data_IF_680041667216
#
_entry.id   IF_680041667216
#
_cell.length_a   1.000
_cell.length_b   1.000
_cell.length_c   1.000
_cell.angle_alpha   90.00
_cell.angle_beta   90.00
_cell.angle_gamma   90.00
#
_symmetry.space_group_name_H-M   'P 1'
#
loop_
_entity.id
_entity.type
_entity.pdbx_description
1 polymer ?
#
# COMPACT_ATOMS: atom_id res chain seq x y z
N UNK A 1 5.29 10.93 -7.03
CA UNK A 1 5.38 9.49 -6.56
C UNK A 1 4.38 9.00 -6.18
N UNK A 2 3.42 8.45 -6.80
CA UNK A 2 2.27 7.42 -6.45
C UNK A 2 2.85 6.17 -6.19
N UNK A 3 2.02 5.42 -5.52
CA UNK A 3 2.59 4.08 -4.44
C UNK A 3 1.65 3.05 -4.67
N UNK A 4 1.67 2.04 -5.12
CA UNK A 4 1.04 0.74 -4.87
C UNK A 4 1.42 0.09 -3.43
N UNK A 5 1.50 -0.40 -2.73
CA UNK A 5 1.74 -0.86 -1.84
C UNK A 5 1.12 -2.28 -1.75
N UNK A 6 1.81 -3.59 -1.71
CA UNK A 6 0.97 -4.84 -1.95
C UNK A 6 1.64 -5.34 -0.22
N UNK A 7 0.40 -5.97 0.22
CA UNK A 7 0.49 -6.31 1.36
C UNK A 7 0.97 -5.32 2.80
N UNK A 8 0.27 -5.35 4.26
CA UNK A 8 0.19 -4.28 4.99
C UNK A 8 0.48 -4.78 6.01
N UNK A 9 1.33 -5.44 6.70
CA UNK A 9 1.71 -6.26 7.70
C UNK A 9 2.40 -5.46 8.18
N UNK A 10 3.62 -5.52 8.65
CA UNK A 10 4.20 -5.16 9.94
C UNK A 10 5.49 -3.83 8.94
N UNK A 11 5.72 -5.00 8.13
CA UNK A 11 6.56 -3.57 6.85
C UNK A 11 5.79 -2.90 6.16
N UNK A 12 4.45 -2.86 6.09
CA UNK A 12 4.03 -1.69 5.10
C UNK A 12 3.44 -0.97 5.45
N UNK A 13 3.24 -1.24 7.25
CA UNK A 13 2.65 0.03 8.33
C UNK A 13 4.06 0.79 8.98
N UNK A 14 5.08 0.35 9.12
CA UNK A 14 6.23 1.10 9.35
C UNK A 14 7.05 1.89 8.05
N UNK A 15 6.33 1.41 6.53
CA UNK A 15 6.83 2.32 5.63
C UNK A 15 6.13 3.68 5.66
N UNK A 16 4.90 3.04 5.86
CA UNK A 16 4.11 4.44 5.66
C UNK A 16 3.75 5.52 7.05
N UNK A 17 4.51 4.54 8.26
CA UNK A 17 4.63 5.52 8.92
C UNK A 17 6.22 6.49 9.06
N UNK A 18 7.02 6.06 8.02
CA UNK A 18 8.15 6.56 7.75
C UNK A 18 7.56 7.68 7.36
N UNK A 19 7.09 7.42 5.87
CA UNK A 19 7.16 8.98 5.12
C UNK A 19 6.23 9.53 5.59
N UNK A 20 5.36 9.12 6.88
CA UNK A 20 4.42 10.46 7.20
C UNK A 20 6.07 11.22 8.00
N UNK A 21 6.20 10.26 9.44
CA UNK A 21 7.18 10.55 10.43
C UNK A 21 8.88 11.39 9.50
N UNK A 22 9.42 11.11 8.41
CA UNK A 22 10.24 11.44 7.60
C UNK A 22 10.00 12.52 6.71
N UNK A 23 8.37 13.02 6.30
CA UNK A 23 8.51 13.73 5.08
C UNK A 23 8.88 15.19 4.71
N UNK A 24 9.55 16.11 6.07
CA UNK A 24 10.13 16.99 5.77
C UNK A 24 11.93 16.65 5.12
N UNK A 25 12.24 15.45 5.75
CA UNK A 25 13.57 15.31 5.10
C UNK A 25 13.57 14.51 4.26
N UNK A 26 12.23 13.69 3.43
CA UNK A 26 12.31 13.20 2.36
C UNK A 26 12.67 14.34 1.06
N UNK A 27 11.36 15.22 1.34
CA UNK A 27 11.60 16.46 0.93
C UNK A 27 12.16 17.32 0.54
N UNK A 28 13.20 17.74 1.49
CA UNK A 28 14.53 18.42 1.86
C UNK A 28 15.87 17.66 1.06
N UNK A 29 15.92 16.27 1.05
CA UNK A 29 17.01 15.90 0.73
C UNK A 29 16.87 15.23 -0.62
N UNK A 30 15.80 14.82 -1.22
CA UNK A 30 15.20 14.03 -2.35
C UNK A 30 14.51 14.56 -3.56
N UNK A 31 13.58 15.61 -2.99
CA UNK A 31 12.38 16.33 -3.41
C UNK A 31 11.04 15.69 -3.27
N UNK A 32 10.91 14.07 -2.55
CA UNK A 32 10.23 13.12 -2.50
C UNK A 32 9.08 13.31 -1.94
N UNK A 33 7.76 13.57 -2.36
CA UNK A 33 6.39 13.18 -1.69
C UNK A 33 5.51 12.11 -1.83
N UNK A 34 6.21 11.27 -1.36
CA UNK A 34 5.37 9.89 -1.41
C UNK A 34 4.26 9.68 -1.31
N UNK A 35 3.35 9.10 -2.08
CA UNK A 35 1.61 9.14 -2.10
C UNK A 35 1.23 7.57 -2.42
N UNK A 36 0.87 7.55 -1.32
CA UNK A 36 0.07 5.55 -1.65
C UNK A 36 -0.81 5.93 -1.95
N UNK A 37 -1.80 5.94 -3.24
CA UNK A 37 -2.49 5.42 -4.13
C UNK A 37 -3.85 4.42 -3.85
N UNK A 38 -3.03 3.24 -3.84
CA UNK A 38 -3.43 2.02 -3.85
C UNK A 38 -2.78 0.76 -2.42
N UNK A 39 -3.42 0.09 -1.55
CA UNK A 39 -2.81 -0.80 -0.76
C UNK A 39 -3.99 -2.18 -1.00
N UNK A 40 -3.06 -2.92 -0.57
CA UNK A 40 -3.77 -4.24 -0.16
C UNK A 40 -3.58 -5.04 0.12
N UNK A 41 -4.00 -5.96 1.04
CA UNK A 41 -3.56 -7.24 1.79
C UNK A 41 -4.31 -8.43 1.71
N UNK A 42 -4.39 -9.53 2.91
CA UNK A 42 -4.76 -10.95 2.57
C UNK A 42 -6.58 -10.92 2.54
N UNK A 43 -7.12 -9.62 3.01
CA UNK A 43 -8.46 -9.40 3.03
C UNK A 43 -9.58 -8.53 1.87
N UNK A 44 -8.27 -7.51 1.46
CA UNK A 44 -8.92 -6.46 1.06
C UNK A 44 -8.37 -5.29 0.34
N UNK A 45 -8.34 -4.14 -0.25
CA UNK A 45 -7.61 -2.96 -0.64
C UNK A 45 -8.44 -1.65 0.14
N UNK A 46 -8.37 -0.58 -0.36
CA UNK A 46 -7.99 0.75 -0.09
C UNK A 46 -7.66 1.30 -1.34
N UNK A 47 -8.19 2.30 -1.89
CA UNK A 47 -7.84 3.53 -3.20
C UNK A 47 -8.12 4.55 -3.69
N UNK A 48 -7.53 5.35 -3.69
CA UNK A 48 -7.77 6.67 -3.65
C UNK A 48 -6.59 7.44 -4.44
N UNK A 49 -7.19 7.81 -5.64
CA UNK A 49 -5.95 8.50 -6.72
C UNK A 49 -5.63 9.67 -6.19
N UNK A 50 -6.19 10.63 -5.05
CA UNK A 50 -5.64 11.69 -4.32
C UNK A 50 -4.71 11.40 -3.35
N UNK A 51 -4.35 10.18 -2.65
CA UNK A 51 -3.72 9.55 -2.08
C UNK A 51 -4.25 9.14 -0.74
N UNK A 52 -4.24 7.91 0.19
CA UNK A 52 -4.32 7.22 1.08
C UNK A 52 -4.01 8.05 2.11
N UNK A 53 -4.90 8.27 3.91
CA UNK A 53 -3.87 9.09 4.62
C UNK A 53 -3.15 7.57 5.47
N UNK A 54 -2.19 8.53 5.91
CA UNK A 54 -1.24 6.92 6.41
C UNK A 54 -1.74 6.88 7.75
N UNK A 55 -1.96 7.67 8.83
CA UNK A 55 -2.59 7.79 10.01
C UNK A 55 -3.75 6.99 9.85
N UNK A 56 -4.71 6.87 9.10
CA UNK A 56 -5.66 6.10 9.12
C UNK A 56 -5.82 4.92 8.62
N UNK A 57 -4.89 4.83 7.76
CA UNK A 57 -4.64 3.43 7.32
C UNK A 57 -4.10 2.22 8.20
N UNK A 58 -2.98 3.08 8.99
CA UNK A 58 -2.57 1.99 10.83
C UNK A 58 -3.81 2.05 11.13
N UNK A 59 -4.54 2.82 11.97
CA UNK A 59 -5.47 2.95 12.78
C UNK A 59 -6.67 2.11 12.49
N UNK A 60 -6.97 1.97 10.97
CA UNK A 60 -8.30 1.19 10.36
C UNK A 60 -7.05 -0.63 10.62
N UNK A 61 -5.70 -0.24 10.22
CA UNK A 61 -5.50 -1.94 9.92
C UNK A 61 -5.52 -2.69 11.43
N UNK A 62 -5.34 -1.66 12.26
CA UNK A 62 -5.08 -2.06 13.93
C UNK A 62 -6.49 -2.75 14.61
N UNK A 63 -7.80 -1.78 13.84
CA UNK A 63 -8.81 -2.30 14.58
C UNK A 63 -9.47 -3.21 14.05
N UNK A 64 -9.51 -3.01 12.58
CA UNK A 64 -10.21 -4.21 11.79
C UNK A 64 -9.79 -5.29 11.44
N UNK A 65 -7.93 -5.51 11.63
CA UNK A 65 -7.42 -6.56 10.77
C UNK A 65 -6.60 -6.17 9.15
N UNK A 66 -7.53 -5.39 8.99
CA UNK A 66 -7.78 -5.52 7.63
C UNK A 66 -7.70 -3.84 6.85
N UNK A 67 -7.26 -3.40 5.82
CA UNK A 67 -6.86 -2.02 5.13
C UNK A 67 -8.42 -2.26 4.38
N UNK A 68 -9.55 -2.78 4.11
CA UNK A 68 -10.59 -3.19 3.80
C UNK A 68 -11.71 -2.13 4.27
N UNK A 69 -11.43 -1.81 5.35
CA UNK A 69 -12.36 -1.14 6.07
C UNK A 69 -11.56 0.50 6.31
N UNK A 70 -11.07 1.11 5.45
CA UNK A 70 -10.75 2.61 5.27
C UNK A 70 -11.76 3.43 4.90
N UNK A 71 -12.68 2.59 4.20
CA UNK A 71 -13.69 3.65 3.39
C UNK A 71 -15.35 2.71 3.19
N UNK A 72 -16.45 3.19 3.20
CA UNK A 72 -17.64 2.86 2.87
C UNK A 72 -17.97 1.79 1.11
N UNK A 73 -16.73 2.60 0.15
CA UNK A 73 -17.08 2.16 -1.21
C UNK A 73 -15.33 2.25 -1.41
N UNK A 74 -14.75 1.71 -2.72
CA UNK A 74 -13.72 1.20 -3.34
C UNK A 74 -13.00 0.51 -2.74
N UNK A 75 -13.37 -0.60 -1.60
CA UNK A 75 -12.33 -1.08 -1.07
C UNK A 75 -12.07 -2.71 -1.15
N UNK A 76 -12.91 -3.24 -2.20
CA UNK A 76 -12.96 -4.32 -2.33
C UNK A 76 -12.34 -4.96 -3.77
N UNK A 77 -11.59 -3.94 -4.65
CA UNK A 77 -10.59 -4.33 -5.71
C UNK A 77 -9.31 -5.47 -5.58
N UNK A 78 -9.32 -6.51 -6.46
CA UNK A 78 -8.52 -7.44 -6.18
C UNK A 78 -7.09 -6.72 -6.29
N UNK A 79 -5.72 -7.16 -5.80
CA UNK A 79 -4.35 -7.23 -5.78
C UNK A 79 -4.28 -6.59 -6.87
N UNK A 80 -5.03 -7.82 -8.10
CA UNK A 80 -4.39 -7.99 -9.38
C UNK A 80 -5.11 -7.13 -10.12
N UNK A 81 -6.44 -6.72 -10.07
CA UNK A 81 -7.03 -5.50 -10.55
C UNK A 81 -6.66 -3.79 -9.96
N UNK A 82 -6.00 -3.94 -9.15
CA UNK A 82 -5.40 -2.44 -8.52
C UNK A 82 -3.65 -2.51 -9.24
N UNK A 83 -3.73 -3.57 -9.82
CA UNK A 83 -1.89 -3.32 -10.32
C UNK A 83 -2.50 -3.03 -11.78
N UNK A 84 -3.65 -3.66 -12.49
CA UNK A 84 -3.52 -3.21 -13.96
C UNK A 84 -4.43 -1.83 -14.06
N UNK A 85 -5.16 -1.41 -12.89
CA UNK A 85 -6.02 -0.21 -13.29
C UNK A 85 -5.88 0.89 -12.37
N UNK A 86 -4.87 0.68 -11.46
CA UNK A 86 -4.69 2.25 -11.01
C UNK A 86 -3.23 2.42 -11.30
N UNK A 87 -2.98 3.96 -11.45
CA UNK A 87 -1.62 4.35 -12.28
C UNK A 87 -0.71 4.09 -10.64
N UNK A 88 0.07 4.15 -11.00
CA UNK A 88 1.62 3.95 -9.92
C UNK A 88 3.01 4.75 -10.85
N UNK A 89 3.78 4.95 -10.10
CA UNK A 89 5.23 5.21 -10.43
C UNK A 89 6.07 3.80 -10.00
N UNK A 90 5.66 3.64 -8.85
CA UNK A 90 6.27 2.26 -8.04
C UNK A 90 5.22 1.44 -7.46
N UNK A 91 5.55 -0.04 -7.63
CA UNK A 91 5.33 -0.99 -6.74
C UNK A 91 5.73 -0.93 -5.61
N UNK A 92 5.48 -1.11 -4.12
CA UNK A 92 6.49 -2.06 -3.29
C UNK A 92 5.83 -2.97 -2.33
N UNK A 93 6.56 -4.07 -2.80
CA UNK A 93 5.61 -5.32 -2.21
C UNK A 93 6.51 -6.06 -0.87
N UNK A 94 5.48 -6.18 -0.40
CA UNK A 94 5.92 -5.83 1.13
C UNK A 94 4.87 -7.37 1.89
N UNK A 95 4.16 -8.29 0.93
CA UNK A 95 3.47 -9.60 1.47
C UNK A 95 4.34 -10.42 1.99
N UNK A 96 4.10 -11.30 2.67
CA UNK A 96 4.50 -12.86 3.63
C UNK A 96 5.49 -13.15 2.38
N UNK A 97 6.88 -13.21 2.37
CA UNK A 97 7.37 -14.32 1.47
C UNK A 97 7.30 -15.28 1.67
N UNK A 98 7.10 -15.89 0.08
CA UNK A 98 7.12 -17.72 0.01
C UNK A 98 8.27 -18.36 -0.20
N UNK A 99 8.96 -18.89 0.21
CA UNK A 99 9.73 -19.97 -0.09
C UNK A 99 9.87 -20.73 -1.18
N UNK A 100 8.45 -21.22 -1.46
CA UNK A 100 8.46 -22.01 -2.27
C UNK A 100 8.49 -21.81 -3.41
N UNK A 101 7.44 -21.11 -4.12
CA UNK A 101 7.23 -20.35 -5.07
C UNK A 101 6.99 -18.79 -5.49
N UNK A 102 7.37 -18.14 -4.53
CA UNK A 102 7.96 -17.01 -4.28
C UNK A 102 6.06 -16.04 -4.79
N UNK A 103 4.98 -16.88 -4.80
CA UNK A 103 3.73 -16.25 -4.45
C UNK A 103 3.33 -15.89 -3.11
N UNK A 104 2.51 -14.42 -3.49
CA UNK A 104 1.96 -14.48 -4.31
C UNK A 104 3.02 -12.85 -5.12
N UNK A 105 4.02 -12.76 -4.36
CA UNK A 105 4.60 -11.55 -4.70
C UNK A 105 5.42 -11.64 -6.22
N UNK A 106 5.32 -12.98 -6.61
CA UNK A 106 5.98 -13.07 -8.29
C UNK A 106 4.68 -12.72 -8.87
N UNK A 107 3.37 -12.39 -8.89
CA UNK A 107 2.37 -12.53 -9.80
C UNK A 107 2.29 -11.02 -9.63
N UNK A 108 2.36 -10.27 -8.39
CA UNK A 108 2.12 -8.35 -8.13
C UNK A 108 3.67 -7.95 -9.38
N UNK A 109 4.78 -8.48 -9.27
CA UNK A 109 5.62 -8.17 -9.98
C UNK A 109 5.69 -8.28 -11.44
N UNK A 110 4.66 -9.02 -12.10
CA UNK A 110 4.84 -9.53 -13.21
C UNK A 110 3.60 -9.00 -14.03
N UNK A 111 2.78 -8.82 -13.14
CA UNK A 111 1.38 -8.24 -13.63
C UNK A 111 1.21 -6.65 -14.18
#
# INVERSE_FOLDING_TARGET
MRIILCGFGVVGQSLVKLFDSRAEDLYAKYGLKPRVVGVFDSKGSAVDKSGLDFNKLVAVKKKFGTVKNYASTKNSMSGIDMLKNVEADVLIETTASNYKDAEPGMTHITT
#
